data_IF_111390134933
#
_entry.id   IF_111390134933
#
_cell.length_a   1.000
_cell.length_b   1.000
_cell.length_c   1.000
_cell.angle_alpha   90.00
_cell.angle_beta   90.00
_cell.angle_gamma   90.00
#
_symmetry.space_group_name_H-M   'P 1'
#
loop_
_entity.id
_entity.type
_entity.pdbx_description
1 polymer ?
#
# COMPACT_ATOMS: atom_id res chain seq x y z
N UNK A 1 -31.46 45.36 80.29
CA UNK A 1 -32.44 45.14 79.25
C UNK A 1 -30.67 45.80 77.73
N UNK A 2 -30.90 45.32 76.85
CA UNK A 2 -29.82 45.72 75.31
C UNK A 2 -29.81 46.73 75.25
N UNK A 3 -28.87 47.24 74.89
CA UNK A 3 -27.23 46.51 74.00
C UNK A 3 -27.44 47.19 72.91
N UNK A 4 -25.99 47.59 72.56
CA UNK A 4 -25.28 47.77 71.40
C UNK A 4 -23.70 48.30 71.22
N UNK A 5 -22.54 47.70 71.37
CA UNK A 5 -21.95 48.75 70.42
C UNK A 5 -20.90 47.89 69.32
N UNK A 6 -20.82 48.00 68.27
CA UNK A 6 -19.56 46.89 67.78
C UNK A 6 -18.33 47.56 68.29
N UNK A 7 -17.42 46.76 67.94
CA UNK A 7 -15.81 46.94 67.48
C UNK A 7 -15.59 45.91 66.64
N UNK A 8 -14.52 45.72 65.56
CA UNK A 8 -14.12 44.64 64.97
C UNK A 8 -12.35 44.07 65.42
N UNK A 9 -12.09 42.65 64.54
CA UNK A 9 -10.93 42.17 64.45
C UNK A 9 -10.49 41.40 65.37
N UNK A 10 -10.44 39.92 65.17
CA UNK A 10 -9.44 39.04 65.83
C UNK A 10 -9.84 38.13 64.61
N UNK A 11 -8.76 37.62 63.69
CA UNK A 11 -8.66 36.34 62.61
C UNK A 11 -8.05 34.94 63.70
N UNK A 12 -8.33 34.17 63.43
CA UNK A 12 -7.93 32.80 63.98
C UNK A 12 -7.07 32.08 62.96
N UNK A 13 -5.97 30.94 63.22
CA UNK A 13 -4.78 30.84 62.43
C UNK A 13 -4.97 29.83 61.12
N UNK A 14 -3.74 29.82 60.71
CA UNK A 14 -2.81 28.85 59.89
C UNK A 14 -3.42 27.25 60.32
N UNK A 15 -4.08 26.31 59.10
CA UNK A 15 -3.51 25.04 59.24
C UNK A 15 -2.59 24.72 58.41
N UNK A 16 -2.40 23.58 58.94
CA UNK A 16 -0.93 22.77 58.44
C UNK A 16 -0.85 21.92 57.01
N UNK A 17 0.39 21.46 56.67
CA UNK A 17 0.26 20.94 55.17
C UNK A 17 0.49 19.57 55.61
N UNK A 18 -0.78 18.89 54.80
CA UNK A 18 -1.13 17.42 54.70
C UNK A 18 -0.16 16.98 53.65
N UNK A 19 0.55 15.85 54.35
CA UNK A 19 1.45 15.07 54.03
C UNK A 19 1.11 14.05 52.39
N UNK A 20 1.53 14.31 51.76
CA UNK A 20 1.53 13.39 49.79
C UNK A 20 2.62 12.52 50.02
N UNK A 21 2.25 11.05 49.57
CA UNK A 21 3.42 10.41 49.49
C UNK A 21 4.12 10.60 48.43
N UNK A 22 5.64 11.05 48.40
CA UNK A 22 6.54 10.74 46.75
C UNK A 22 6.50 9.64 46.86
N UNK A 23 6.11 9.91 45.31
CA UNK A 23 6.33 8.43 44.33
C UNK A 23 7.39 9.07 43.95
N UNK A 24 8.29 7.79 43.74
CA UNK A 24 9.88 7.48 43.08
C UNK A 24 9.21 7.25 41.94
N UNK A 25 9.08 7.76 40.38
CA UNK A 25 9.11 7.32 39.33
C UNK A 25 10.44 7.30 38.85
N UNK A 26 10.85 6.59 39.08
CA UNK A 26 12.44 6.23 37.90
C UNK A 26 12.23 5.60 36.26
N UNK A 27 11.53 6.75 35.83
CA UNK A 27 11.51 6.05 34.35
C UNK A 27 12.44 7.21 33.27
N UNK A 28 13.37 6.63 32.57
CA UNK A 28 14.10 7.77 31.68
C UNK A 28 12.65 8.56 30.38
N UNK A 29 13.78 9.07 30.13
CA UNK A 29 12.53 10.45 28.96
C UNK A 29 12.61 9.21 27.69
N UNK A 30 11.59 8.91 27.82
CA UNK A 30 10.89 8.17 26.34
C UNK A 30 11.24 9.37 25.86
N UNK A 31 11.74 9.31 24.89
CA UNK A 31 11.45 9.89 23.61
C UNK A 31 10.70 9.43 22.54
N UNK A 32 9.19 8.91 23.11
CA UNK A 32 8.27 8.29 22.16
C UNK A 32 7.87 9.58 21.61
N UNK A 33 8.28 9.46 20.27
CA UNK A 33 8.01 10.59 19.43
C UNK A 33 7.03 10.24 18.83
N UNK A 34 5.70 10.71 19.11
CA UNK A 34 4.45 10.73 19.25
C UNK A 34 4.23 10.88 17.53
N UNK A 35 3.63 9.96 17.06
CA UNK A 35 2.93 9.57 16.04
C UNK A 35 1.70 10.68 15.51
N UNK A 36 1.26 11.14 16.30
CA UNK A 36 0.32 12.81 16.01
C UNK A 36 1.16 13.61 16.14
N UNK A 37 0.30 14.69 15.13
CA UNK A 37 0.27 16.01 14.85
C UNK A 37 0.45 17.29 16.26
N UNK A 38 1.21 17.84 16.37
CA UNK A 38 0.86 18.87 17.37
C UNK A 38 -0.14 20.03 17.79
N UNK A 39 -0.85 20.14 18.73
CA UNK A 39 -1.60 20.74 18.42
C UNK A 39 -1.70 22.11 17.87
N UNK A 40 -0.90 22.40 17.60
CA UNK A 40 -0.31 23.74 16.72
C UNK A 40 -0.61 23.78 15.12
N UNK A 41 -0.16 22.38 15.03
CA UNK A 41 -0.14 21.59 13.44
C UNK A 41 -2.02 21.68 13.33
N UNK A 42 -2.32 20.69 14.11
CA UNK A 42 -3.76 20.73 14.10
C UNK A 42 -4.82 21.78 14.05
N UNK A 43 -4.44 22.94 14.85
CA UNK A 43 -5.29 24.33 14.81
C UNK A 43 -4.69 25.06 13.79
N UNK A 44 -3.79 24.85 13.14
CA UNK A 44 -3.39 25.58 11.63
C UNK A 44 -4.25 25.04 10.75
N UNK A 45 -4.11 23.42 10.42
CA UNK A 45 -4.93 22.34 9.66
C UNK A 45 -6.63 22.91 9.78
N UNK A 46 -7.12 22.98 10.71
CA UNK A 46 -8.25 23.11 10.52
C UNK A 46 -8.73 24.62 10.42
N UNK A 47 -7.82 25.69 10.36
CA UNK A 47 -7.91 27.19 10.23
C UNK A 47 -7.62 27.18 8.49
N UNK A 48 -7.09 26.22 7.80
CA UNK A 48 -7.43 26.09 6.67
C UNK A 48 -8.33 25.62 5.92
N UNK A 49 -8.46 24.22 6.48
CA UNK A 49 -9.79 23.09 6.10
C UNK A 49 -10.83 23.43 6.64
N UNK A 50 -11.09 23.95 7.65
CA UNK A 50 -12.44 24.24 8.44
C UNK A 50 -12.57 22.88 9.86
N UNK A 51 -13.48 23.15 10.39
CA UNK A 51 -13.78 22.41 11.52
C UNK A 51 -14.44 20.72 11.16
N UNK A 52 -14.67 20.37 9.99
CA UNK A 52 -15.21 19.65 9.56
C UNK A 52 -14.68 18.38 8.73
N UNK A 53 -15.01 16.85 8.99
CA UNK A 53 -13.89 15.78 7.64
C UNK A 53 -14.45 16.60 6.67
N UNK A 54 -13.06 16.30 5.61
CA UNK A 54 -12.70 17.09 4.49
C UNK A 54 -13.27 15.89 3.16
N UNK A 55 -13.59 14.71 3.60
CA UNK A 55 -13.93 14.15 2.74
C UNK A 55 -16.06 14.43 2.68
N UNK A 56 -16.49 13.89 4.16
CA UNK A 56 -17.61 14.03 3.98
C UNK A 56 -18.80 14.76 4.64
N UNK A 57 -18.28 16.25 5.28
CA UNK A 57 -18.11 17.10 6.10
C UNK A 57 -18.59 16.66 7.08
N UNK A 58 -18.52 15.63 7.86
CA UNK A 58 -19.13 14.84 9.39
C UNK A 58 -18.10 15.70 10.74
N UNK A 59 -18.63 16.70 11.45
CA UNK A 59 -18.20 17.45 12.60
C UNK A 59 -17.01 16.30 13.43
N UNK A 60 -16.43 17.29 14.16
CA UNK A 60 -15.36 16.54 15.19
C UNK A 60 -14.24 15.89 14.24
N UNK A 61 -13.43 16.03 13.13
CA UNK A 61 -12.58 14.93 12.10
C UNK A 61 -11.50 14.86 13.02
N UNK A 62 -10.46 13.76 13.00
CA UNK A 62 -9.53 13.63 13.55
C UNK A 62 -8.41 14.24 12.41
N UNK A 63 -7.06 14.50 12.24
CA UNK A 63 -5.96 15.07 11.88
C UNK A 63 -5.09 13.54 11.01
N UNK A 64 -5.47 13.28 9.88
CA UNK A 64 -4.45 11.98 9.19
C UNK A 64 -3.39 12.82 8.70
N UNK A 65 -2.22 12.18 8.63
CA UNK A 65 -1.15 11.88 7.68
C UNK A 65 -1.48 11.50 6.14
N UNK A 66 -1.19 12.32 5.11
CA UNK A 66 -1.44 12.07 3.70
C UNK A 66 -0.14 11.18 3.09
N UNK A 67 0.80 11.80 4.09
CA UNK A 67 1.98 10.67 3.87
C UNK A 67 2.59 10.09 5.11
N UNK A 68 2.25 8.78 5.86
CA UNK A 68 2.24 8.37 7.12
C UNK A 68 3.84 8.53 7.29
N UNK A 69 3.93 9.00 9.11
CA UNK A 69 5.31 9.14 9.38
C UNK A 69 6.25 7.63 9.02
N UNK A 70 5.32 6.77 9.23
CA UNK A 70 6.22 5.02 8.82
C UNK A 70 5.77 4.99 7.68
N UNK A 71 5.80 5.90 6.67
CA UNK A 71 5.76 5.28 5.13
C UNK A 71 6.99 4.81 4.75
N UNK A 72 7.39 3.04 4.78
CA UNK A 72 7.98 2.60 4.24
C UNK A 72 8.58 3.41 3.11
N UNK A 73 7.89 3.50 1.95
CA UNK A 73 8.81 4.16 0.89
C UNK A 73 8.58 5.67 0.87
N UNK A 74 9.13 6.56 2.00
CA UNK A 74 9.12 8.03 2.01
C UNK A 74 10.63 7.88 1.89
N UNK A 75 11.66 7.17 1.96
CA UNK A 75 12.93 7.31 1.74
C UNK A 75 13.31 7.56 0.34
N UNK A 76 12.91 6.69 -0.75
CA UNK A 76 12.88 7.01 -1.84
C UNK A 76 12.28 7.81 -2.65
N UNK A 77 11.26 8.63 -2.34
CA UNK A 77 10.59 9.60 -2.45
C UNK A 77 11.45 11.21 -1.82
N UNK A 78 11.91 11.22 -0.81
CA UNK A 78 12.85 11.76 -0.81
C UNK A 78 14.06 12.02 -1.66
N UNK A 79 14.72 11.00 -1.61
CA UNK A 79 15.92 10.28 -2.55
C UNK A 79 15.60 11.19 -4.28
N UNK A 80 14.42 10.82 -4.49
CA UNK A 80 14.00 10.85 -5.90
C UNK A 80 13.58 12.51 -6.00
N UNK A 81 13.94 13.57 -5.19
CA UNK A 81 13.50 14.85 -4.62
C UNK A 81 12.10 14.95 -5.13
N UNK A 82 11.38 14.07 -4.41
CA UNK A 82 9.66 14.58 -4.88
C UNK A 82 8.77 14.71 -3.32
N UNK A 83 9.77 14.70 -2.36
CA UNK A 83 9.27 15.60 -1.11
C UNK A 83 9.79 16.59 -0.72
N UNK A 84 9.60 17.61 -1.21
CA UNK A 84 9.89 18.97 -0.24
C UNK A 84 9.79 19.27 1.11
N UNK A 85 8.93 18.94 2.04
CA UNK A 85 8.47 18.72 2.96
C UNK A 85 8.44 18.20 4.12
N UNK A 86 8.26 18.63 5.26
CA UNK A 86 8.08 18.18 6.47
C UNK A 86 6.82 17.46 6.66
N UNK A 87 6.96 16.02 7.08
CA UNK A 87 5.14 15.18 6.94
C UNK A 87 4.79 15.70 8.62
N UNK A 88 5.58 16.18 9.46
CA UNK A 88 4.65 16.46 10.47
C UNK A 88 4.21 18.25 10.49
N UNK A 89 4.19 18.44 9.57
CA UNK A 89 3.50 19.98 9.28
C UNK A 89 1.91 19.61 8.64
N UNK A 90 1.68 20.91 8.81
CA UNK A 90 0.15 20.95 8.28
C UNK A 90 -0.30 20.79 6.91
N UNK A 91 0.84 21.19 6.04
CA UNK A 91 0.62 20.59 4.53
C UNK A 91 0.66 19.11 4.15
N UNK A 92 0.87 18.37 5.68
CA UNK A 92 0.82 16.76 4.87
C UNK A 92 -0.56 16.43 5.95
N UNK A 93 -1.45 17.22 6.45
CA UNK A 93 -2.22 17.13 7.10
C UNK A 93 -3.58 16.60 6.76
N UNK A 94 -4.75 16.10 7.00
CA UNK A 94 -6.05 15.97 6.34
C UNK A 94 -6.96 16.21 7.18
N UNK A 95 -7.91 16.25 8.07
CA UNK A 95 -9.49 16.45 8.95
C UNK A 95 -10.00 15.33 8.07
N UNK A 96 -10.37 14.41 8.94
CA UNK A 96 -11.84 13.04 8.58
C UNK A 96 -11.85 12.48 9.88
N UNK A 97 -13.07 12.44 9.75
CA UNK A 97 -13.87 11.57 10.47
C UNK A 97 -13.12 10.29 11.04
N UNK A 98 -13.67 9.81 11.65
CA UNK A 98 -12.91 8.16 12.85
C UNK A 98 -12.98 7.07 11.30
N UNK A 99 -14.93 7.79 10.60
CA UNK A 99 -15.00 6.88 9.19
C UNK A 99 -14.17 6.52 8.32
N UNK A 100 -14.07 8.14 7.50
CA UNK A 100 -12.92 7.99 6.45
C UNK A 100 -11.54 8.12 6.82
N UNK A 101 -11.31 8.06 7.93
CA UNK A 101 -9.85 8.32 8.34
C UNK A 101 -9.37 6.85 8.30
N UNK A 102 -10.33 5.78 8.84
CA UNK A 102 -9.96 4.54 8.65
C UNK A 102 -10.12 3.80 7.35
N UNK A 103 -10.90 4.36 6.74
CA UNK A 103 -10.58 4.24 4.85
C UNK A 103 -9.51 4.63 4.05
N UNK A 104 -9.63 5.65 4.83
CA UNK A 104 -8.03 6.19 4.12
C UNK A 104 -6.59 5.86 4.59
N UNK A 105 -6.20 5.55 5.82
CA UNK A 105 -5.47 4.80 6.47
C UNK A 105 -4.29 3.71 6.00
N UNK A 106 -5.38 2.85 5.26
CA UNK A 106 -5.16 1.24 4.57
C UNK A 106 -4.51 1.28 3.36
N UNK A 107 -2.81 1.53 3.94
CA UNK A 107 -1.91 1.45 2.95
C UNK A 107 -1.24 0.55 1.95
N UNK A 108 -2.33 -0.43 1.71
CA UNK A 108 -2.32 -1.73 1.36
C UNK A 108 -3.73 -2.17 -0.13
N UNK A 109 -4.65 -1.58 0.33
CA UNK A 109 -5.99 -1.18 0.00
C UNK A 109 -6.82 -0.54 0.42
N UNK A 110 -6.48 0.99 0.02
CA UNK A 110 -7.17 1.94 0.63
C UNK A 110 -8.80 1.51 0.17
N UNK A 111 -9.68 2.50 0.96
CA UNK A 111 -11.23 2.55 0.60
C UNK A 111 -11.51 3.96 -0.19
N UNK A 112 -11.19 4.30 0.32
CA UNK A 112 -11.30 6.39 0.14
C UNK A 112 -9.47 6.73 -0.33
N UNK A 113 -9.33 7.52 -1.52
CA UNK A 113 -8.58 8.13 -1.73
C UNK A 113 -9.22 9.99 -2.28
N UNK A 114 -7.79 10.50 -2.02
CA UNK A 114 -8.10 11.96 -3.12
C UNK A 114 -7.06 12.05 -4.15
N UNK A 115 -7.08 12.70 -5.21
CA UNK A 115 -6.14 13.14 -6.23
C UNK A 115 -6.49 14.58 -6.57
N UNK A 116 -5.26 15.32 -6.79
CA UNK A 116 -5.60 16.33 -7.46
C UNK A 116 -6.45 15.89 -9.10
N UNK A 117 -7.10 17.91 -9.03
CA UNK A 117 -8.33 17.45 -10.49
C UNK A 117 -7.28 17.55 -11.73
N UNK A 118 -6.56 17.65 -12.22
CA UNK A 118 -5.60 17.77 -13.29
C UNK A 118 -4.20 17.36 -12.93
N UNK A 119 -4.10 16.13 -12.74
CA UNK A 119 -3.21 14.83 -13.00
C UNK A 119 -1.81 15.51 -13.97
N UNK A 120 -2.31 16.33 -15.42
CA UNK A 120 -1.23 16.50 -16.82
C UNK A 120 -0.77 17.19 -16.49
N UNK A 121 -1.20 18.58 -15.48
CA UNK A 121 -0.20 19.51 -15.49
C UNK A 121 0.79 19.10 -14.52
N UNK A 122 0.90 17.65 -13.49
CA UNK A 122 2.22 17.24 -13.15
C UNK A 122 2.98 16.83 -13.80
N UNK A 123 2.54 16.08 -15.10
CA UNK A 123 2.94 15.14 -16.09
C UNK A 123 3.96 16.06 -16.77
N UNK A 124 2.94 17.28 -17.11
CA UNK A 124 3.76 17.98 -17.93
C UNK A 124 4.87 18.86 -17.40
N UNK A 125 4.69 19.07 -16.14
CA UNK A 125 5.63 19.76 -15.31
C UNK A 125 7.00 18.22 -15.01
N UNK A 126 7.09 17.06 -14.59
CA UNK A 126 8.42 16.52 -14.47
C UNK A 126 8.64 16.10 -15.92
N UNK A 127 8.16 16.31 -17.30
CA UNK A 127 8.70 16.57 -18.57
C UNK A 127 8.94 17.26 -18.90
N UNK A 128 8.92 18.60 -18.60
CA UNK A 128 9.93 19.97 -18.71
C UNK A 128 10.88 19.69 -17.70
N UNK A 129 11.09 19.76 -16.18
CA UNK A 129 12.15 19.11 -15.41
C UNK A 129 12.94 18.23 -15.89
N UNK A 130 12.62 17.16 -16.47
CA UNK A 130 13.14 16.17 -17.15
C UNK A 130 14.22 16.63 -18.30
N UNK A 131 13.77 17.60 -18.91
CA UNK A 131 14.27 18.25 -19.61
C UNK A 131 15.57 18.70 -19.60
N UNK A 132 14.85 19.92 -18.48
CA UNK A 132 15.87 20.69 -18.14
C UNK A 132 16.94 19.94 -17.44
N UNK A 133 16.85 19.05 -16.71
CA UNK A 133 18.22 18.39 -16.17
C UNK A 133 19.01 17.81 -17.25
N UNK A 134 18.45 17.28 -18.28
CA UNK A 134 19.11 16.80 -19.20
C UNK A 134 19.93 17.83 -20.52
N UNK A 135 19.39 18.97 -20.40
CA UNK A 135 20.06 20.00 -21.26
C UNK A 135 21.27 20.71 -19.78
N UNK A 136 21.47 20.98 -18.27
CA UNK A 136 21.89 21.34 -17.43
C UNK A 136 23.63 20.74 -17.87
N UNK A 137 24.35 21.89 -18.21
CA UNK A 137 25.86 21.38 -17.09
C UNK A 137 25.91 21.44 -15.99
N UNK A 138 25.63 20.39 -15.59
CA UNK A 138 25.62 19.95 -14.40
C UNK A 138 24.72 18.85 -13.60
N UNK A 139 24.78 18.63 -11.70
CA UNK A 139 23.66 17.91 -11.55
C UNK A 139 22.73 19.22 -10.96
N UNK A 140 21.91 19.49 -11.90
CA UNK A 140 20.32 19.99 -11.73
C UNK A 140 19.35 19.21 -10.44
N UNK A 141 19.55 19.90 -9.67
CA UNK A 141 18.00 18.92 -8.68
C UNK A 141 16.52 19.22 -9.54
N UNK A 142 16.12 17.66 -9.32
CA UNK A 142 14.60 17.73 -9.39
C UNK A 142 13.80 18.82 -9.18
N UNK A 143 12.75 19.37 -8.98
CA UNK A 143 11.56 20.22 -8.78
C UNK A 143 10.48 19.65 -9.10
N UNK A 144 9.62 20.05 -8.24
CA UNK A 144 7.96 19.50 -7.93
C UNK A 144 7.34 21.07 -7.78
N UNK A 145 6.13 20.84 -8.41
CA UNK A 145 5.02 21.81 -8.40
C UNK A 145 4.62 22.40 -6.61
N UNK A 146 4.94 23.31 -6.33
CA UNK A 146 4.68 23.93 -4.89
C UNK A 146 3.09 23.76 -4.81
N UNK A 147 2.63 23.95 -3.60
CA UNK A 147 0.75 24.37 -3.44
C UNK A 147 0.68 25.96 -4.33
N UNK A 148 1.12 26.50 -4.65
CA UNK A 148 1.19 27.78 -5.24
C UNK A 148 0.92 27.77 -6.38
N UNK A 149 1.72 27.02 -6.75
CA UNK A 149 1.77 26.77 -8.42
C UNK A 149 0.99 26.65 -9.05
N UNK A 150 0.54 24.67 -7.98
CA UNK A 150 -0.96 24.06 -8.56
C UNK A 150 -2.03 24.92 -8.85
N UNK A 151 -1.98 25.48 -7.44
CA UNK A 151 -3.80 26.55 -7.09
C UNK A 151 -3.41 27.77 -8.18
N UNK A 152 -1.92 28.63 -8.95
CA UNK A 152 -2.25 29.46 -9.74
C UNK A 152 -2.90 28.91 -10.95
N UNK A 153 -2.08 27.74 -11.51
CA UNK A 153 -2.44 27.04 -12.33
C UNK A 153 -4.04 26.51 -12.47
N UNK A 154 -4.30 26.40 -11.70
CA UNK A 154 -6.14 26.24 -11.26
C UNK A 154 -6.37 27.66 -11.64
N UNK A 155 -6.31 28.47 -10.68
CA UNK A 155 -6.82 29.77 -10.65
C UNK A 155 -6.53 30.91 -12.14
N UNK A 156 -5.44 30.47 -12.98
CA UNK A 156 -5.69 30.89 -14.47
C UNK A 156 -6.82 30.30 -15.06
N UNK A 157 -6.79 29.43 -14.62
CA UNK A 157 -8.03 28.30 -15.54
C UNK A 157 -9.72 28.85 -15.34
N UNK A 158 -10.10 29.47 -14.02
CA UNK A 158 -10.98 30.22 -13.79
C UNK A 158 -11.57 28.84 -12.75
N UNK A 159 -10.84 27.79 -12.44
CA UNK A 159 -11.48 26.87 -11.49
C UNK A 159 -11.10 26.63 -10.23
N UNK A 160 -10.69 27.88 -9.58
CA UNK A 160 -10.39 28.16 -8.36
C UNK A 160 -9.72 29.47 -8.28
N UNK A 161 -10.32 30.22 -6.97
CA UNK A 161 -9.73 31.62 -6.61
C UNK A 161 -8.28 31.58 -5.96
N UNK A 162 -8.08 33.06 -6.91
CA UNK A 162 -6.85 33.39 -6.57
C UNK A 162 -6.14 33.50 -5.50
N UNK A 163 -7.17 33.79 -3.95
CA UNK A 163 -7.23 33.58 -2.79
C UNK A 163 -7.30 32.46 -2.07
N UNK A 164 -7.46 31.05 -2.99
CA UNK A 164 -7.74 30.23 -2.08
C UNK A 164 -6.31 29.42 -1.25
N UNK A 165 -6.52 28.97 -0.65
CA UNK A 165 -5.46 27.98 0.42
C UNK A 165 -4.48 27.06 0.03
N UNK A 166 -5.06 26.95 -1.39
CA UNK A 166 -4.23 24.90 -1.85
C UNK A 166 -5.11 24.92 -3.39
N UNK A 167 -4.69 23.90 -3.90
CA UNK A 167 -4.88 23.11 -5.22
C UNK A 167 -6.54 22.58 -5.16
N UNK A 168 -6.98 22.21 -6.00
CA UNK A 168 -8.49 21.41 -6.18
C UNK A 168 -8.45 19.70 -6.64
N UNK A 169 -9.01 18.92 -5.32
CA UNK A 169 -9.22 17.89 -5.32
C UNK A 169 -10.30 17.23 -5.20
N UNK A 170 -10.37 16.33 -6.03
CA UNK A 170 -11.58 14.91 -6.30
C UNK A 170 -11.10 13.74 -5.25
N UNK A 171 -12.08 13.62 -4.56
CA UNK A 171 -12.37 12.43 -3.37
C UNK A 171 -13.20 11.42 -4.15
N UNK A 172 -12.07 9.86 -4.21
CA UNK A 172 -12.73 8.74 -4.75
C UNK A 172 -13.24 7.71 -3.76
N UNK A 173 -14.15 7.38 -3.96
CA UNK A 173 -14.71 5.89 -2.61
C UNK A 173 -14.66 4.77 -3.61
N UNK A 174 -13.53 3.87 -2.91
CA UNK A 174 -13.37 2.64 -4.10
C UNK A 174 -13.99 1.51 -3.17
N UNK A 175 -14.62 1.83 -2.14
CA UNK A 175 -15.73 1.13 -1.13
C UNK A 175 -17.03 2.10 -0.76
N UNK A 176 -17.97 1.32 -0.73
CA UNK A 176 -18.83 2.12 -0.20
C UNK A 176 -18.71 1.46 1.97
N UNK A 177 -18.45 2.55 2.56
CA UNK A 177 -17.72 2.41 4.50
C UNK A 177 -18.78 3.04 4.38
N UNK A 178 -19.58 4.39 3.98
CA UNK A 178 -20.41 5.45 4.87
C UNK A 178 -21.91 4.94 4.70
N UNK A 179 -22.10 3.39 4.23
CA UNK A 179 -23.25 2.44 4.30
C UNK A 179 -23.65 2.32 6.10
N UNK A 180 -24.89 2.83 6.58
CA UNK A 180 -26.09 3.05 5.85
C UNK A 180 -26.04 4.08 5.83
N UNK A 181 -25.70 5.33 6.21
CA UNK A 181 -25.80 6.64 6.22
C UNK A 181 -25.62 7.65 5.11
N UNK A 182 -24.86 6.82 3.81
CA UNK A 182 -25.04 7.47 2.67
C UNK A 182 -25.53 5.93 1.71
N UNK A 183 -26.48 6.10 0.98
CA UNK A 183 -27.30 5.29 0.75
C UNK A 183 -27.59 5.21 -0.71
N UNK A 184 -27.92 6.48 -1.22
CA UNK A 184 -27.76 6.76 -2.61
C UNK A 184 -26.26 7.32 -3.30
N UNK A 185 -26.25 7.25 -4.84
CA UNK A 185 -25.25 7.17 -5.99
C UNK A 185 -25.07 9.31 -6.08
N UNK A 186 -25.99 9.77 -5.92
CA UNK A 186 -26.33 11.38 -5.63
C UNK A 186 -25.54 11.88 -4.62
N UNK A 187 -25.50 10.96 -3.51
CA UNK A 187 -24.73 11.39 -2.25
C UNK A 187 -23.44 11.23 -2.47
N UNK A 188 -22.77 10.35 -3.15
CA UNK A 188 -21.12 9.97 -3.36
C UNK A 188 -21.19 11.16 -4.53
N UNK A 189 -21.95 11.91 -5.14
CA UNK A 189 -21.33 12.33 -6.37
C UNK A 189 -21.24 13.60 -5.62
N UNK A 190 -22.13 14.59 -4.44
CA UNK A 190 -21.83 15.31 -3.82
C UNK A 190 -20.61 15.40 -3.28
N UNK A 191 -20.30 14.35 -2.51
CA UNK A 191 -19.35 13.93 -1.23
C UNK A 191 -17.75 13.82 -2.40
N UNK A 192 -17.66 13.34 -3.42
CA UNK A 192 -16.45 13.33 -4.53
C UNK A 192 -16.59 14.88 -5.13
N UNK A 193 -17.63 15.51 -5.06
CA UNK A 193 -17.22 16.85 -5.93
C UNK A 193 -16.00 17.63 -5.45
N UNK A 194 -15.20 17.93 -6.28
CA UNK A 194 -13.98 18.54 -5.96
C UNK A 194 -13.86 19.98 -4.85
N UNK A 195 -12.95 19.44 -4.27
CA UNK A 195 -12.40 20.41 -2.57
C UNK A 195 -11.42 21.09 -2.79
N UNK A 196 -11.08 22.21 -2.42
CA UNK A 196 -9.70 22.94 -2.00
C UNK A 196 -9.00 22.18 -0.87
N UNK A 197 -7.42 21.67 -1.31
CA UNK A 197 -6.73 21.14 0.15
C UNK A 197 -5.56 22.07 0.16
N UNK A 198 -4.83 22.18 1.23
CA UNK A 198 -4.00 22.93 1.47
C UNK A 198 -2.56 22.49 1.67
N UNK A 199 -2.65 21.19 1.21
CA UNK A 199 -1.45 20.71 1.65
C UNK A 199 -0.27 20.21 0.40
N UNK A 200 0.34 19.79 0.52
CA UNK A 200 1.53 19.70 -1.04
C UNK A 200 0.81 18.59 -1.54
N UNK A 201 1.12 18.84 -3.49
CA UNK A 201 0.31 18.07 -4.31
C UNK A 201 0.99 16.67 -4.26
N UNK A 202 2.03 16.92 -3.92
CA UNK A 202 3.15 14.84 -3.88
C UNK A 202 2.57 14.27 -2.91
N UNK A 203 1.95 14.56 -1.95
CA UNK A 203 1.45 13.57 -0.68
C UNK A 203 0.23 12.91 -1.34
N UNK A 204 -0.72 13.28 -1.86
CA UNK A 204 -2.06 13.01 -2.56
C UNK A 204 -1.71 12.43 -3.83
N UNK A 205 -0.63 12.74 -4.56
CA UNK A 205 0.07 11.83 -5.90
C UNK A 205 0.80 10.49 -5.25
N UNK A 206 1.43 10.62 -4.15
CA UNK A 206 2.03 9.27 -3.38
C UNK A 206 0.45 8.75 -3.27
N UNK A 207 0.01 9.02 -2.63
CA UNK A 207 -1.41 8.41 -2.42
C UNK A 207 -1.96 7.48 -3.52
N UNK A 208 -2.20 8.34 -4.03
CA UNK A 208 -3.06 7.89 -6.07
C UNK A 208 -2.01 6.74 -6.52
N UNK A 209 -0.43 6.76 -6.82
CA UNK A 209 0.40 5.81 -7.33
C UNK A 209 0.32 5.00 -6.53
N UNK A 210 -0.09 4.89 -5.00
CA UNK A 210 -0.26 3.54 -4.09
C UNK A 210 -1.50 2.64 -4.78
N UNK A 211 -2.55 3.30 -4.82
CA UNK A 211 -3.98 2.59 -6.07
C UNK A 211 -3.82 1.74 -6.52
N UNK A 212 -2.46 2.14 -7.94
CA UNK A 212 -2.17 1.40 -8.99
C UNK A 212 -2.34 -0.49 -8.69
N UNK A 213 -1.68 -0.64 -7.50
CA UNK A 213 -0.96 -1.84 -6.44
C UNK A 213 -2.77 -2.49 -6.26
N UNK A 214 -3.62 -1.78 -6.14
CA UNK A 214 -4.88 -2.51 -5.40
C UNK A 214 -5.63 -2.86 -6.86
N UNK A 215 -6.89 -4.23 -6.45
CA UNK A 215 -7.51 -4.26 -6.90
C UNK A 215 -8.95 -3.37 -7.20
N UNK A 216 -8.75 -2.30 -6.61
CA UNK A 216 -9.83 -1.14 -6.27
C UNK A 216 -9.49 -0.21 -7.38
N UNK A 217 -8.80 -0.29 -8.06
CA UNK A 217 -7.88 1.23 -9.11
C UNK A 217 -8.45 0.98 -10.19
N UNK A 218 -10.11 0.31 -10.29
CA UNK A 218 -10.61 0.08 -11.62
C UNK A 218 -11.85 1.35 -10.75
N UNK A 219 -12.20 1.85 -9.66
CA UNK A 219 -13.14 2.66 -9.31
C UNK A 219 -12.50 3.63 -9.94
N UNK A 220 -11.39 4.11 -10.33
CA UNK A 220 -10.74 5.56 -10.70
C UNK A 220 -11.33 5.15 -12.31
N UNK A 221 -11.73 6.40 -13.40
CA UNK A 221 -11.83 6.19 -14.54
C UNK A 221 -10.45 5.62 -15.50
N UNK A 222 -10.24 5.18 -16.92
CA UNK A 222 -9.39 4.95 -17.16
C UNK A 222 -7.94 6.21 -17.80
N UNK A 223 -8.20 7.42 -17.54
CA UNK A 223 -7.79 8.12 -18.35
C UNK A 223 -6.14 8.42 -16.67
N UNK A 224 -7.38 8.48 -15.86
CA UNK A 224 -7.21 8.43 -14.37
C UNK A 224 -5.76 7.58 -14.29
N UNK A 225 -6.11 6.31 -14.32
CA UNK A 225 -5.08 5.35 -13.69
C UNK A 225 -3.81 5.74 -14.29
N UNK A 226 -4.26 6.04 -15.92
CA UNK A 226 -2.65 6.04 -17.18
C UNK A 226 -2.06 7.35 -16.97
N UNK A 227 -2.78 7.78 -16.49
CA UNK A 227 -1.84 9.34 -16.23
C UNK A 227 -1.04 9.06 -14.58
N UNK A 228 -1.35 8.55 -13.88
CA UNK A 228 -0.66 8.26 -12.65
C UNK A 228 0.68 7.11 -12.98
N UNK A 229 0.16 6.18 -13.51
CA UNK A 229 1.02 5.33 -14.32
C UNK A 229 1.81 6.11 -14.95
N UNK A 230 1.97 6.88 -15.65
CA UNK A 230 2.79 7.81 -16.55
C UNK A 230 3.46 8.82 -15.40
N UNK A 231 2.80 9.61 -14.45
CA UNK A 231 3.31 10.02 -13.18
C UNK A 231 4.65 8.63 -12.20
N UNK A 232 4.24 7.92 -12.08
CA UNK A 232 5.25 7.04 -11.75
C UNK A 232 6.00 6.50 -12.79
N UNK A 233 6.08 6.47 -13.37
CA UNK A 233 7.30 6.28 -14.42
C UNK A 233 8.18 6.96 -14.92
N UNK A 234 7.35 8.52 -14.94
CA UNK A 234 8.56 9.74 -14.94
C UNK A 234 9.54 9.73 -13.86
N UNK A 235 8.95 9.86 -12.27
CA UNK A 235 9.43 9.99 -10.83
C UNK A 235 10.17 8.87 -11.00
N UNK A 236 10.42 7.55 -11.34
CA UNK A 236 11.05 6.30 -11.09
C UNK A 236 11.92 5.95 -12.11
N UNK A 237 11.59 6.02 -13.49
CA UNK A 237 12.60 5.58 -14.32
C UNK A 237 13.95 6.29 -14.19
N UNK A 238 14.38 6.24 -13.33
CA UNK A 238 15.90 7.02 -13.10
C UNK A 238 16.73 5.77 -12.38
N UNK A 239 17.76 5.07 -13.62
CA UNK A 239 18.17 4.03 -12.98
C UNK A 239 19.29 4.43 -11.93
N UNK A 240 19.83 5.61 -11.45
CA UNK A 240 20.67 6.05 -10.40
C UNK A 240 19.71 5.80 -9.22
N UNK A 241 18.25 5.30 -8.99
CA UNK A 241 17.48 5.10 -7.80
C UNK A 241 17.29 3.99 -7.76
N UNK A 242 18.08 2.96 -8.34
CA UNK A 242 18.32 1.52 -7.63
C UNK A 242 19.71 1.19 -7.40
N UNK A 243 20.00 0.41 -6.13
CA UNK A 243 20.97 -0.19 -5.71
C UNK A 243 21.79 -0.88 -6.39
N UNK A 244 23.31 -0.07 -6.81
CA UNK A 244 24.34 -0.38 -8.02
C UNK A 244 24.15 -2.33 -7.83
N UNK A 245 24.52 -2.67 -6.67
CA UNK A 245 24.51 -3.93 -6.87
C UNK A 245 23.27 -4.87 -7.28
N UNK A 246 22.27 -4.77 -6.97
CA UNK A 246 20.49 -4.86 -7.73
C UNK A 246 21.05 -4.88 -9.61
N UNK A 247 21.25 -3.28 -9.57
CA UNK A 247 21.85 -3.60 -11.30
C UNK A 247 22.74 -4.82 -11.53
N UNK A 248 23.96 -4.94 -11.09
CA UNK A 248 24.80 -6.05 -11.80
C UNK A 248 23.52 -7.34 -11.78
N UNK A 249 23.05 -7.32 -10.42
CA UNK A 249 22.44 -8.56 -10.30
C UNK A 249 20.89 -9.37 -11.11
N UNK A 250 20.24 -7.82 -11.95
CA UNK A 250 19.29 -8.04 -12.51
C UNK A 250 19.59 -7.90 -14.34
N UNK A 251 20.46 -6.76 -13.95
CA UNK A 251 20.87 -6.31 -15.78
C UNK A 251 21.57 -6.23 -16.33
N UNK A 252 22.78 -7.54 -15.83
CA UNK A 252 23.40 -8.73 -16.82
C UNK A 252 22.99 -8.47 -17.96
N UNK A 253 24.08 -7.40 -18.82
CA UNK A 253 23.99 -7.62 -20.35
C UNK A 253 24.36 -9.44 -20.60
N UNK A 254 23.06 -9.60 -22.09
CA UNK A 254 22.97 -11.09 -22.04
C UNK A 254 24.70 -11.37 -23.11
N UNK A 255 25.30 -11.46 -22.14
CA UNK A 255 26.75 -11.89 -23.34
C UNK A 255 26.40 -12.70 -23.65
N UNK A 256 26.53 -12.68 -25.55
CA UNK A 256 26.39 -13.82 -26.18
C UNK A 256 27.07 -14.85 -26.17
N UNK A 257 26.51 -15.97 -25.70
CA UNK A 257 26.99 -17.27 -26.07
C UNK A 257 26.86 -17.80 -27.23
N UNK A 258 27.22 -17.01 -28.59
CA UNK A 258 27.45 -17.29 -29.60
C UNK A 258 28.16 -19.02 -29.88
N UNK A 259 27.52 -19.90 -29.31
CA UNK A 259 27.42 -21.54 -29.27
C UNK A 259 28.23 -21.54 -30.94
N UNK A 260 29.60 -21.35 -31.12
CA UNK A 260 30.42 -21.81 -32.18
C UNK A 260 29.72 -23.02 -32.60
N UNK A 261 28.52 -23.00 -33.32
CA UNK A 261 28.55 -24.97 -34.73
C UNK A 261 29.49 -24.68 -35.50
N UNK A 262 30.67 -25.36 -34.55
CA UNK A 262 31.46 -25.67 -35.70
C UNK A 262 31.08 -26.89 -36.94
N UNK A 263 30.86 -26.07 -38.03
CA UNK A 263 30.21 -26.45 -39.05
C UNK A 263 31.91 -26.65 -40.07
N UNK A 264 31.85 -28.26 -39.39
CA UNK A 264 32.90 -29.21 -40.16
C UNK A 264 32.41 -29.59 -41.98
N UNK A 265 32.82 -28.56 -42.69
CA UNK A 265 32.45 -29.88 -43.71
C UNK A 265 33.57 -30.73 -44.19
N UNK A 266 32.89 -32.39 -44.21
CA UNK A 266 33.44 -33.11 -45.15
C UNK A 266 32.21 -33.67 -46.58
N UNK A 267 32.87 -32.80 -47.72
CA UNK A 267 32.14 -33.63 -48.75
C UNK A 267 32.93 -35.09 -48.37
N UNK A 268 32.20 -35.74 -49.06
CA UNK A 268 32.56 -37.08 -50.03
C UNK A 268 31.24 -37.45 -50.06
N UNK A 269 30.77 -37.74 -51.58
CA UNK A 269 29.56 -38.15 -52.60
C UNK A 269 30.18 -39.74 -52.57
N UNK A 270 29.42 -40.76 -52.92
CA UNK A 270 29.46 -42.06 -53.80
C UNK A 270 28.64 -42.88 -53.24
N UNK A 271 27.74 -43.21 -54.92
CA UNK A 271 26.58 -44.27 -54.92
C UNK A 271 26.52 -45.25 -54.91
N UNK A 272 25.53 -46.15 -54.42
CA UNK A 272 24.93 -46.89 -55.25
C UNK A 272 24.23 -48.17 -54.60
N UNK A 273 23.11 -48.72 -54.78
CA UNK A 273 22.15 -49.78 -54.95
C UNK A 273 22.16 -50.70 -53.89
N UNK A 274 20.73 -51.20 -53.05
CA UNK A 274 20.33 -52.15 -53.04
C UNK A 274 20.43 -53.74 -53.61
N UNK A 275 20.47 -54.74 -53.73
CA UNK A 275 19.36 -55.37 -52.69
C UNK A 275 19.53 -56.82 -51.74
N UNK A 276 18.41 -56.59 -51.83
CA UNK A 276 17.48 -57.79 -51.16
C UNK A 276 17.54 -59.13 -50.37
N UNK A 277 16.92 -59.47 -49.12
CA UNK A 277 16.26 -60.91 -48.83
C UNK A 277 17.27 -61.67 -47.82
N UNK A 278 16.45 -62.38 -47.00
CA UNK A 278 16.13 -63.71 -45.89
C UNK A 278 17.36 -64.16 -45.08
N UNK A 279 17.12 -63.79 -43.70
CA UNK A 279 16.26 -64.95 -43.22
C UNK A 279 17.20 -66.28 -42.93
N UNK A 280 17.76 -67.36 -41.78
CA UNK A 280 16.67 -67.00 -40.54
C UNK A 280 18.08 -67.74 -39.47
N UNK A 281 17.45 -67.74 -38.07
CA UNK A 281 17.78 -68.83 -37.06
C UNK A 281 18.77 -69.10 -36.58
N UNK A 282 18.76 -68.38 -35.39
CA UNK A 282 18.87 -69.18 -33.74
C UNK A 282 17.75 -68.84 -32.64
N UNK A 283 16.63 -68.80 -32.28
CA UNK A 283 16.04 -69.94 -31.05
C UNK A 283 16.83 -69.88 -30.07
N UNK A 284 15.88 -69.63 -28.87
CA UNK A 284 14.13 -69.80 -28.24
C UNK A 284 14.33 -69.66 -26.54
N UNK A 285 13.21 -68.28 -26.43
CA UNK A 285 12.11 -69.16 -25.01
C UNK A 285 12.60 -68.62 -23.77
N UNK A 286 11.95 -67.64 -23.14
CA UNK A 286 9.92 -68.08 -23.26
C UNK A 286 10.11 -66.90 -22.20
N UNK A 287 8.70 -65.35 -22.26
CA UNK A 287 7.79 -65.30 -21.82
C UNK A 287 7.31 -65.26 -20.24
N UNK A 288 6.26 -64.19 -19.68
CA UNK A 288 5.20 -63.69 -20.35
C UNK A 288 4.93 -62.75 -20.35
N UNK A 289 4.37 -61.37 -21.50
CA UNK A 289 3.04 -61.01 -22.06
C UNK A 289 1.84 -60.52 -20.72
N UNK A 290 0.86 -59.81 -20.93
CA UNK A 290 -0.19 -59.45 -21.54
C UNK A 290 -0.45 -57.75 -21.31
N UNK A 291 -0.54 -56.88 -22.27
CA UNK A 291 -1.82 -56.21 -23.35
C UNK A 291 -2.68 -55.84 -22.88
N UNK A 292 -3.60 -54.75 -23.07
CA UNK A 292 -3.46 -54.08 -24.83
C UNK A 292 -4.82 -52.95 -24.64
N UNK A 293 -4.27 -51.43 -25.08
CA UNK A 293 -4.82 -51.46 -26.17
C UNK A 293 -6.47 -50.62 -26.72
N UNK A 294 -6.40 -49.47 -27.46
CA UNK A 294 -7.59 -49.15 -28.49
C UNK A 294 -8.50 -48.12 -27.01
N UNK A 295 -8.84 -46.71 -27.71
CA UNK A 295 -8.75 -45.98 -29.30
C UNK A 295 -10.67 -45.80 -29.74
N UNK A 296 -10.96 -44.92 -29.42
CA UNK A 296 -12.18 -44.10 -30.74
C UNK A 296 -12.28 -42.96 -29.70
N UNK A 297 -12.56 -41.39 -30.74
CA UNK A 297 -13.08 -40.62 -30.52
C UNK A 297 -14.74 -40.27 -30.91
N UNK A 298 -15.73 -39.85 -30.47
CA UNK A 298 -16.42 -38.78 -30.71
C UNK A 298 -17.08 -38.05 -30.09
N UNK A 299 -17.88 -36.69 -30.52
CA UNK A 299 -17.89 -35.43 -30.26
C UNK A 299 -19.93 -35.81 -29.75
N UNK A 300 -20.17 -34.14 -28.80
CA UNK A 300 -20.82 -33.32 -28.55
C UNK A 300 -22.38 -34.10 -27.80
N UNK A 301 -22.72 -33.67 -26.99
CA UNK A 301 -23.62 -32.01 -26.79
C UNK A 301 -23.37 -31.81 -25.45
N UNK A 302 -23.23 -30.17 -25.20
CA UNK A 302 -23.41 -29.34 -23.93
C UNK A 302 -25.40 -29.42 -23.49
N UNK A 303 -25.46 -29.11 -22.45
CA UNK A 303 -26.19 -27.99 -22.12
C UNK A 303 -25.34 -27.41 -21.11
N UNK A 304 -25.80 -25.60 -21.08
CA UNK A 304 -25.50 -24.43 -19.83
C UNK A 304 -26.27 -24.98 -18.90
N UNK A 305 -26.31 -24.15 -17.71
CA UNK A 305 -25.45 -23.58 -17.22
C UNK A 305 -25.25 -23.09 -15.49
N UNK A 306 -25.16 -23.63 -14.72
CA UNK A 306 -24.84 -22.75 -13.19
C UNK A 306 -23.85 -23.51 -12.41
N UNK A 307 -23.46 -22.98 -11.21
CA UNK A 307 -22.20 -23.46 -10.68
C UNK A 307 -20.50 -23.61 -11.57
N UNK A 308 -19.64 -22.31 -11.03
CA UNK A 308 -18.74 -22.66 -10.77
C UNK A 308 -17.89 -22.50 -9.61
N UNK A 309 -18.40 -23.31 -8.60
CA UNK A 309 -17.46 -23.44 -7.13
C UNK A 309 -16.35 -23.88 -7.71
N UNK A 310 -15.02 -23.65 -7.33
CA UNK A 310 -13.84 -23.55 -7.81
C UNK A 310 -13.37 -24.45 -6.42
N UNK A 311 -12.86 -25.96 -6.50
CA UNK A 311 -12.07 -26.56 -6.03
C UNK A 311 -12.26 -28.01 -7.01
N UNK A 312 -11.04 -28.90 -7.65
CA UNK A 312 -9.75 -28.50 -7.16
C UNK A 312 -8.87 -29.70 -8.35
N UNK A 313 -7.86 -29.54 -8.61
CA UNK A 313 -6.56 -29.99 -8.43
C UNK A 313 -5.70 -29.68 -9.56
N UNK A 314 -4.46 -29.10 -9.72
CA UNK A 314 -3.17 -30.00 -9.74
C UNK A 314 -2.08 -28.86 -9.30
N UNK A 315 -1.97 -29.62 -8.02
CA UNK A 315 -0.19 -29.34 -7.40
C UNK A 315 0.65 -28.52 -7.16
N UNK A 316 0.07 -27.60 -6.09
CA UNK A 316 1.72 -27.33 -5.61
C UNK A 316 0.95 -26.50 -4.24
N UNK A 317 0.21 -27.06 -3.62
CA UNK A 317 -0.37 -26.07 -2.22
C UNK A 317 -0.11 -27.39 -0.83
N UNK A 318 0.84 -27.25 0.32
CA UNK A 318 0.86 -27.94 1.12
C UNK A 318 -1.29 -28.15 1.85
N UNK A 319 -1.28 -28.98 2.22
CA UNK A 319 -2.38 -29.52 2.85
C UNK A 319 -2.70 -28.42 4.07
N UNK A 320 -3.57 -27.40 3.86
CA UNK A 320 -4.42 -26.87 5.25
C UNK A 320 -5.31 -27.85 6.26
N UNK A 321 -5.17 -29.11 6.65
CA UNK A 321 -5.54 -30.25 6.97
C UNK A 321 -5.95 -29.89 8.65
N UNK A 322 -6.63 -29.81 8.89
CA UNK A 322 -7.13 -30.06 10.14
C UNK A 322 -6.46 -31.14 10.92
N UNK A 323 -5.05 -31.44 11.23
CA UNK A 323 -4.25 -32.47 11.64
C UNK A 323 -5.07 -32.89 12.75
N UNK A 324 -5.47 -32.83 13.77
CA UNK A 324 -6.45 -33.31 14.83
C UNK A 324 -7.29 -34.07 14.86
N UNK A 325 -8.24 -33.56 13.33
CA UNK A 325 -9.74 -34.21 13.16
C UNK A 325 -10.38 -34.01 14.36
N UNK A 326 -11.75 -33.71 14.35
CA UNK A 326 -13.25 -33.36 14.88
C UNK A 326 -12.97 -34.41 16.55
N UNK A 327 -12.37 -35.43 16.53
CA UNK A 327 -12.50 -36.26 17.60
C UNK A 327 -11.17 -36.17 18.43
N UNK A 328 -10.25 -35.48 18.03
CA UNK A 328 -9.15 -34.91 19.18
C UNK A 328 -9.38 -34.77 20.56
N UNK A 329 -8.76 -35.31 21.42
CA UNK A 329 -9.08 -34.74 22.74
C UNK A 329 -7.98 -33.40 23.40
N UNK A 330 -8.01 -32.56 24.54
CA UNK A 330 -7.46 -31.73 24.74
C UNK A 330 -6.15 -33.10 25.09
N UNK A 331 -6.24 -33.77 25.32
CA UNK A 331 -4.46 -34.12 25.38
C UNK A 331 -3.81 -34.71 24.14
N UNK A 332 -4.82 -34.78 23.24
CA UNK A 332 -3.85 -35.17 21.85
C UNK A 332 -3.16 -33.83 21.31
N UNK A 333 -3.99 -32.89 21.63
CA UNK A 333 -3.26 -31.18 21.31
C UNK A 333 -2.04 -30.98 21.95
N UNK A 334 -1.94 -31.19 23.43
CA UNK A 334 -0.58 -30.99 24.39
C UNK A 334 0.19 -32.08 24.62
N UNK A 335 0.03 -33.38 23.63
CA UNK A 335 0.89 -34.26 23.53
C UNK A 335 2.07 -34.01 22.00
N UNK A 336 1.33 -33.12 20.93
CA UNK A 336 1.52 -32.87 20.03
C UNK A 336 2.60 -31.82 19.95
N UNK A 337 1.87 -30.32 20.43
CA UNK A 337 2.57 -29.51 20.01
C UNK A 337 3.28 -28.56 21.90
N UNK A 338 3.14 -29.25 22.57
CA UNK A 338 3.71 -28.90 23.74
C UNK A 338 4.00 -30.24 24.61
N UNK A 339 5.25 -30.61 24.30
CA UNK A 339 5.49 -31.98 24.90
C UNK A 339 6.46 -32.09 25.86
N UNK A 340 7.53 -30.95 26.43
CA UNK A 340 8.05 -30.46 27.69
C UNK A 340 6.73 -30.18 28.75
N UNK A 341 5.91 -30.73 28.90
CA UNK A 341 4.46 -30.29 30.04
C UNK A 341 4.44 -31.54 30.15
N UNK A 342 4.88 -32.91 29.63
CA UNK A 342 4.96 -34.42 29.83
C UNK A 342 6.37 -34.68 31.06
N UNK A 343 6.99 -33.41 30.71
CA UNK A 343 8.15 -34.47 31.65
C UNK A 343 8.51 -33.76 32.67
N UNK A 344 7.52 -32.66 33.59
CA UNK A 344 7.84 -32.35 34.98
C UNK A 344 6.20 -33.54 35.78
N UNK A 345 7.22 -33.66 36.76
CA UNK A 345 6.22 -34.35 37.78
C UNK A 345 5.75 -33.03 38.76
N UNK A 346 3.86 -33.30 37.99
CA UNK A 346 3.43 -32.44 39.14
C UNK A 346 3.29 -32.78 40.69
N UNK A 347 3.61 -34.33 41.12
CA UNK A 347 3.75 -35.11 42.30
C UNK A 347 5.09 -33.88 43.31
N UNK A 348 6.05 -33.54 42.43
CA UNK A 348 7.13 -32.84 43.31
C UNK A 348 7.12 -31.22 43.78
N UNK A 349 5.81 -30.82 43.34
CA UNK A 349 5.70 -29.39 43.39
C UNK A 349 4.57 -29.06 44.82
N UNK A 350 4.61 -30.58 45.29
CA UNK A 350 2.98 -30.52 46.59
C UNK A 350 4.00 -31.34 47.71
N UNK A 351 5.01 -31.62 47.88
CA UNK A 351 5.40 -32.50 48.64
C UNK A 351 6.83 -31.83 49.32
#
# INVERSE_FOLDING_TARGET
MAGKSNDQALMPPSESPSRSPRRYDSSQPRTDISSAFSETVKLEAARMSGASCWSCANPDPEFAHVVAQKDGQAPYWIQAGLFPFSFKTAVNCIPLCPSCHSAFDRSSDPCWVFLPTNLAFFIKWEMEDQARRAQGVGLSDRTVPTIAKYRDHLASQGVVSHDAVGGLYRGYFLKDFLFPTCSSASTFEVLATPKVWHGHPMAAIRRGIAILGSARCYALDRTTIDQLATLHRLYFDDKNLIDKRLVQVYHIPSTNHKRKRSDDKSDHNDQKSLPTDTDIHETVQDAHDVGNVQGTRHVCALPNPSFIDIEAHNDFYAPNDWVLGPNATGIDAINRFAPLFQSIDVAKLLR
#
